data_IF_782310433921
#
_entry.id   IF_782310433921
#
_cell.length_a   1.000
_cell.length_b   1.000
_cell.length_c   1.000
_cell.angle_alpha   90.00
_cell.angle_beta   90.00
_cell.angle_gamma   90.00
#
_symmetry.space_group_name_H-M   'P 1'
#
loop_
_entity.id
_entity.type
_entity.pdbx_description
1 polymer ?
#
# COMPACT_ATOMS: atom_id res chain seq x y z
N UNK A 1 20.83 21.77 -74.21
CA UNK A 1 19.59 21.38 -75.08
C UNK A 1 19.60 19.73 -75.28
N UNK A 2 19.36 19.08 -75.02
CA UNK A 2 18.31 18.61 -74.56
C UNK A 2 18.40 17.07 -73.65
N UNK A 3 18.08 17.15 -72.15
CA UNK A 3 16.88 16.24 -71.62
C UNK A 3 17.07 14.61 -71.57
N UNK A 4 17.59 14.43 -70.44
CA UNK A 4 17.25 12.82 -70.02
C UNK A 4 16.80 13.15 -68.43
N UNK A 5 15.35 11.90 -68.46
CA UNK A 5 14.28 11.69 -67.37
C UNK A 5 15.01 10.82 -66.71
N UNK A 6 15.50 11.72 -65.58
CA UNK A 6 15.29 10.85 -64.03
C UNK A 6 14.21 10.71 -63.04
N UNK A 7 13.68 9.64 -63.43
CA UNK A 7 12.23 9.54 -62.41
C UNK A 7 12.67 8.80 -61.15
N UNK A 8 12.67 9.55 -59.95
CA UNK A 8 12.64 9.07 -58.54
C UNK A 8 11.58 8.99 -58.13
N UNK A 9 11.02 7.93 -58.07
CA UNK A 9 9.90 7.50 -57.19
C UNK A 9 9.80 7.96 -55.58
N UNK A 10 9.41 8.95 -55.26
CA UNK A 10 9.21 9.19 -54.14
C UNK A 10 8.18 7.98 -53.06
N UNK A 11 8.76 7.44 -52.93
CA UNK A 11 7.86 6.22 -51.54
C UNK A 11 7.54 6.83 -50.65
N UNK A 12 5.74 7.36 -50.75
CA UNK A 12 4.68 7.65 -49.70
C UNK A 12 4.98 6.80 -48.43
N UNK A 13 6.18 7.39 -47.45
CA UNK A 13 5.70 6.99 -45.91
C UNK A 13 4.52 6.82 -45.06
N UNK A 14 3.52 6.52 -45.10
CA UNK A 14 2.65 6.51 -44.52
C UNK A 14 2.65 6.50 -43.35
N UNK A 15 3.14 7.75 -42.65
CA UNK A 15 2.81 8.83 -41.50
C UNK A 15 1.70 7.87 -40.92
N UNK A 16 2.23 7.06 -39.92
CA UNK A 16 1.79 6.33 -38.42
C UNK A 16 1.00 7.95 -37.58
N UNK A 17 -0.10 8.25 -37.09
CA UNK A 17 -0.55 9.11 -36.36
C UNK A 17 0.21 8.57 -34.96
N UNK A 18 0.52 9.83 -34.13
CA UNK A 18 0.64 9.75 -33.09
C UNK A 18 -0.28 8.95 -31.95
N UNK A 19 0.65 8.06 -31.53
CA UNK A 19 -0.89 7.95 -30.45
C UNK A 19 -1.24 9.10 -29.32
N UNK A 20 -2.05 8.95 -28.96
CA UNK A 20 -2.87 10.36 -28.38
C UNK A 20 -2.58 10.65 -27.53
N UNK A 21 -2.31 11.81 -27.04
CA UNK A 21 -2.14 12.73 -25.94
C UNK A 21 -2.26 12.32 -24.98
N UNK A 22 -1.32 11.41 -24.10
CA UNK A 22 -1.88 10.91 -22.68
C UNK A 22 -1.59 12.11 -22.29
N UNK A 23 -2.54 12.33 -21.06
CA UNK A 23 -2.22 13.97 -20.49
C UNK A 23 -0.92 13.75 -19.62
N UNK A 24 -0.34 14.72 -18.99
CA UNK A 24 0.79 14.80 -18.14
C UNK A 24 0.75 14.01 -16.69
N UNK A 25 1.40 13.62 -16.59
CA UNK A 25 1.27 12.87 -15.04
C UNK A 25 1.66 13.65 -14.25
N UNK A 26 1.01 13.60 -13.43
CA UNK A 26 0.85 14.10 -11.80
C UNK A 26 2.26 13.63 -10.65
N UNK A 27 3.14 14.06 -10.46
CA UNK A 27 4.42 13.93 -9.83
C UNK A 27 3.72 14.12 -8.39
N UNK A 28 3.93 13.39 -7.48
CA UNK A 28 3.68 13.61 -5.73
C UNK A 28 4.75 12.55 -5.29
N UNK A 29 5.04 13.07 -3.83
CA UNK A 29 5.54 12.21 -2.97
C UNK A 29 4.52 11.69 -1.96
N UNK A 30 4.46 10.40 -1.83
CA UNK A 30 4.07 9.13 -0.92
C UNK A 30 3.16 9.76 0.27
N UNK A 31 2.12 9.79 0.75
CA UNK A 31 1.58 10.68 1.39
C UNK A 31 1.68 9.41 3.05
N UNK A 32 2.31 10.06 4.07
CA UNK A 32 2.36 8.93 5.18
C UNK A 32 1.68 9.55 6.35
N UNK A 33 1.17 9.11 6.97
CA UNK A 33 0.41 9.19 8.22
C UNK A 33 0.31 7.97 9.17
N UNK A 34 0.82 8.54 10.75
CA UNK A 34 0.81 8.32 12.01
C UNK A 34 -0.71 7.73 12.17
N UNK A 35 -0.49 6.54 12.63
CA UNK A 35 -1.77 6.13 14.02
C UNK A 35 -1.27 5.32 15.04
N UNK A 36 -2.16 5.99 15.94
CA UNK A 36 -1.29 5.20 17.25
C UNK A 36 -2.43 4.27 17.75
N UNK A 37 -2.17 3.22 18.72
CA UNK A 37 -3.14 2.04 18.49
C UNK A 37 -3.62 2.31 20.35
N UNK A 38 -5.26 2.52 20.69
CA UNK A 38 -5.13 2.74 21.87
C UNK A 38 -4.18 1.53 22.71
N UNK A 39 -4.30 1.87 23.89
CA UNK A 39 -3.47 1.44 24.98
C UNK A 39 -3.82 -0.16 25.21
N UNK A 40 -3.77 -0.45 25.58
CA UNK A 40 -4.00 -1.98 26.11
C UNK A 40 -4.93 -1.76 27.37
N UNK A 41 -6.22 -2.16 28.23
CA UNK A 41 -6.98 -2.07 29.18
C UNK A 41 -5.70 -2.15 30.41
N UNK A 42 -5.81 -0.79 30.74
CA UNK A 42 -5.04 -1.32 32.35
C UNK A 42 -3.60 -0.17 32.15
N UNK A 43 -3.45 0.07 30.75
CA UNK A 43 -2.26 0.81 30.52
C UNK A 43 -2.48 2.35 30.27
N UNK A 44 -3.55 3.01 30.52
CA UNK A 44 -3.80 4.31 29.68
C UNK A 44 -3.33 5.53 30.90
N UNK A 45 -3.12 5.27 32.13
CA UNK A 45 -1.93 6.00 32.55
C UNK A 45 -0.88 6.42 32.54
N UNK A 46 0.29 5.21 31.75
CA UNK A 46 1.34 5.41 31.77
C UNK A 46 1.87 6.21 30.68
N UNK A 47 0.74 6.51 29.89
CA UNK A 47 1.00 7.02 27.65
C UNK A 47 0.91 8.26 27.82
N UNK A 48 0.34 9.13 28.83
CA UNK A 48 0.55 10.45 28.90
C UNK A 48 1.43 11.67 28.60
N UNK A 49 2.60 10.63 29.21
CA UNK A 49 4.29 11.36 28.89
C UNK A 49 5.07 11.03 27.79
N UNK A 50 4.38 10.06 27.17
CA UNK A 50 5.37 8.54 26.45
C UNK A 50 5.68 9.67 24.68
N UNK A 51 4.80 10.39 23.99
CA UNK A 51 4.75 10.75 23.34
C UNK A 51 3.93 12.26 23.16
N UNK A 52 4.78 13.11 22.22
CA UNK A 52 3.42 14.77 22.03
C UNK A 52 3.16 14.50 20.92
N UNK A 53 2.23 15.63 20.46
CA UNK A 53 1.64 16.07 19.52
C UNK A 53 2.03 17.20 18.93
N UNK A 54 2.99 17.74 18.27
CA UNK A 54 3.32 18.98 18.08
C UNK A 54 2.90 19.78 16.52
N UNK A 55 1.94 20.50 16.98
CA UNK A 55 1.36 21.34 15.98
C UNK A 55 1.65 22.82 15.80
N UNK A 56 2.85 23.02 15.90
CA UNK A 56 3.67 24.91 14.83
C UNK A 56 3.71 24.97 13.59
N UNK A 57 2.75 25.35 13.39
CA UNK A 57 3.20 25.67 12.04
C UNK A 57 4.46 26.63 11.26
N UNK A 58 4.46 27.63 12.22
CA UNK A 58 5.84 28.19 12.54
C UNK A 58 7.25 27.57 12.42
N UNK A 59 7.29 26.20 12.96
CA UNK A 59 8.33 25.41 13.23
C UNK A 59 8.71 24.59 12.10
N UNK A 60 6.91 23.79 11.93
CA UNK A 60 7.14 22.55 10.44
C UNK A 60 6.19 22.46 9.62
N UNK A 61 5.76 22.45 8.31
CA UNK A 61 4.79 22.41 7.83
C UNK A 61 4.30 21.28 7.70
N UNK A 62 4.35 20.00 8.81
CA UNK A 62 3.79 19.02 9.20
C UNK A 62 3.77 18.75 10.68
N UNK A 63 2.65 18.71 10.90
CA UNK A 63 2.61 18.12 12.51
C UNK A 63 3.70 17.01 12.94
N UNK A 64 4.02 17.16 13.93
CA UNK A 64 5.12 16.60 14.64
C UNK A 64 4.82 15.80 15.78
N UNK A 65 4.92 14.05 15.62
CA UNK A 65 5.08 13.09 16.70
C UNK A 65 6.81 13.04 17.58
N UNK A 66 6.41 13.36 18.18
CA UNK A 66 7.75 13.49 19.54
C UNK A 66 7.54 12.37 20.24
N UNK A 67 8.45 11.81 20.14
CA UNK A 67 8.52 10.27 21.23
C UNK A 67 9.65 10.32 22.28
N UNK A 68 8.95 10.04 23.53
CA UNK A 68 9.98 9.88 24.62
C UNK A 68 10.21 8.63 25.29
N UNK A 69 10.93 8.02 24.96
CA UNK A 69 11.05 6.37 25.22
C UNK A 69 12.12 6.59 26.78
N UNK A 70 11.56 5.96 27.28
CA UNK A 70 12.31 6.13 28.90
C UNK A 70 13.32 4.71 29.18
N UNK A 71 14.07 4.60 28.37
CA UNK A 71 15.33 3.77 28.44
C UNK A 71 16.19 4.14 30.05
N UNK A 72 16.40 3.05 30.04
CA UNK A 72 17.70 3.16 31.55
C UNK A 72 19.37 3.52 30.79
N UNK A 73 19.81 4.53 31.48
CA UNK A 73 20.38 5.14 31.31
C UNK A 73 22.51 4.13 30.13
N UNK A 74 22.24 3.22 30.80
CA UNK A 74 23.29 2.15 30.00
C UNK A 74 22.20 1.55 28.52
N UNK A 75 21.20 2.07 28.50
CA UNK A 75 20.35 1.45 27.36
C UNK A 75 20.35 3.09 26.33
N UNK A 76 20.25 4.10 27.06
CA UNK A 76 20.26 5.53 26.70
C UNK A 76 22.06 5.52 25.76
N UNK A 77 22.85 5.58 26.58
CA UNK A 77 24.19 5.26 26.06
C UNK A 77 24.60 4.37 25.17
N UNK A 78 24.12 3.27 24.69
CA UNK A 78 24.22 2.86 23.70
C UNK A 78 23.14 2.94 22.50
N UNK A 79 22.47 3.69 22.70
CA UNK A 79 21.58 4.34 21.44
C UNK A 79 22.05 5.76 21.39
N UNK A 80 22.63 6.58 21.92
CA UNK A 80 23.34 7.84 21.48
C UNK A 80 24.22 7.82 20.71
N UNK A 81 24.85 6.79 20.15
CA UNK A 81 25.64 6.93 19.26
C UNK A 81 24.64 6.93 17.74
N UNK A 82 23.48 6.94 17.58
CA UNK A 82 22.59 7.45 16.47
C UNK A 82 22.03 8.63 16.21
N UNK A 83 22.93 9.66 14.93
CA UNK A 83 22.66 10.70 14.72
C UNK A 83 21.79 11.74 14.71
N UNK A 84 20.13 11.32 15.29
CA UNK A 84 18.70 11.72 15.26
C UNK A 84 18.37 11.62 16.48
N UNK A 85 19.07 11.60 17.78
CA UNK A 85 18.74 11.96 19.25
C UNK A 85 18.81 13.68 19.80
N UNK A 86 17.81 14.38 19.56
CA UNK A 86 17.89 15.40 19.73
C UNK A 86 18.09 15.59 21.87
N UNK A 87 18.85 15.92 22.15
CA UNK A 87 18.97 16.43 23.79
C UNK A 87 18.31 17.41 23.95
N UNK A 88 17.12 17.77 24.68
CA UNK A 88 16.40 19.33 25.07
C UNK A 88 17.90 19.45 26.10
N UNK A 89 18.13 20.58 26.12
CA UNK A 89 19.48 21.07 26.79
C UNK A 89 18.93 21.32 28.18
N UNK A 90 19.17 20.80 29.23
CA UNK A 90 18.61 20.50 30.89
C UNK A 90 18.68 19.28 31.23
N UNK A 91 17.28 18.48 30.07
CA UNK A 91 16.78 17.16 30.39
C UNK A 91 18.04 16.00 30.14
N UNK A 92 17.89 14.95 30.84
CA UNK A 92 18.62 13.66 30.67
C UNK A 92 17.70 12.46 30.17
N UNK A 93 16.76 12.96 29.41
CA UNK A 93 15.95 12.20 28.35
C UNK A 93 16.18 12.28 26.69
N UNK A 94 16.00 11.16 26.13
CA UNK A 94 16.17 11.30 24.52
C UNK A 94 14.91 11.63 23.92
N UNK A 95 14.68 11.99 22.93
CA UNK A 95 13.21 12.79 22.66
C UNK A 95 13.70 12.29 20.77
N UNK A 96 12.66 11.75 19.77
CA UNK A 96 12.59 11.79 18.91
C UNK A 96 11.79 12.14 18.02
N UNK A 97 11.70 13.51 16.89
CA UNK A 97 10.85 14.30 16.16
C UNK A 97 10.33 13.66 14.61
N UNK A 98 9.56 13.20 14.73
CA UNK A 98 8.80 12.60 13.07
C UNK A 98 7.56 13.43 12.59
N UNK A 99 7.87 14.28 11.30
CA UNK A 99 6.83 14.75 10.50
C UNK A 99 5.76 13.88 9.96
N UNK A 100 4.43 14.07 10.05
CA UNK A 100 3.64 13.19 9.30
C UNK A 100 2.66 13.71 8.16
N UNK A 101 2.03 13.87 7.11
CA UNK A 101 0.91 14.50 6.81
C UNK A 101 -0.50 14.45 7.36
N UNK A 102 -0.30 13.14 8.71
CA UNK A 102 -1.51 13.87 9.47
C UNK A 102 -1.12 12.43 10.72
N UNK A 103 -1.04 12.85 12.01
CA UNK A 103 -1.12 12.03 13.12
C UNK A 103 -2.57 11.35 13.41
N UNK A 104 -3.25 10.76 13.17
CA UNK A 104 -4.41 9.54 14.09
C UNK A 104 -4.26 9.39 15.46
N UNK A 105 -4.93 10.01 16.55
CA UNK A 105 -4.82 9.65 17.54
C UNK A 105 -5.68 8.63 18.10
N UNK A 106 -5.57 7.73 19.58
CA UNK A 106 -6.22 7.08 19.69
C UNK A 106 -7.31 6.87 19.82
N UNK A 107 -8.30 7.79 19.81
CA UNK A 107 -9.84 7.99 20.10
C UNK A 107 -10.29 7.93 18.27
N UNK A 108 -9.49 8.37 17.75
CA UNK A 108 -9.87 8.25 16.03
C UNK A 108 -10.32 7.06 15.88
N UNK A 109 -12.32 7.61 15.28
CA UNK A 109 -13.00 6.31 14.75
C UNK A 109 -12.50 6.41 13.11
N UNK A 110 -12.87 4.43 12.86
CA UNK A 110 -12.34 4.07 11.33
C UNK A 110 -13.11 5.21 10.55
N UNK A 111 -14.15 6.06 10.55
CA UNK A 111 -14.84 6.95 9.22
C UNK A 111 -14.09 8.08 9.38
N UNK A 112 -13.23 8.38 10.46
CA UNK A 112 -12.16 9.35 10.63
C UNK A 112 -10.89 8.91 9.66
N UNK A 113 -10.66 7.79 10.15
CA UNK A 113 -9.27 7.39 9.11
C UNK A 113 -9.54 7.10 8.01
N UNK A 114 -10.87 6.48 7.35
CA UNK A 114 -11.28 6.59 5.81
C UNK A 114 -10.99 7.96 5.17
N UNK A 115 -11.59 9.04 5.53
CA UNK A 115 -11.89 10.37 5.51
C UNK A 115 -10.42 10.79 5.15
N UNK A 116 -9.54 10.56 6.10
CA UNK A 116 -8.16 11.65 6.34
C UNK A 116 -7.53 11.26 5.19
N UNK A 117 -7.28 9.57 5.56
CA UNK A 117 -6.12 8.41 4.50
C UNK A 117 -6.70 8.16 3.17
N UNK A 118 -7.98 7.82 2.97
CA UNK A 118 -8.51 7.00 1.82
C UNK A 118 -8.85 7.68 1.09
N UNK A 119 -9.96 8.63 0.98
CA UNK A 119 -11.12 9.46 0.21
C UNK A 119 -10.17 10.13 -1.23
N UNK A 120 -9.03 10.66 -0.30
CA UNK A 120 -8.56 11.83 -2.06
C UNK A 120 -7.92 10.08 -2.80
N UNK A 121 -7.28 9.20 -2.23
CA UNK A 121 -7.13 8.09 -3.17
C UNK A 121 -7.96 7.25 -3.80
N UNK A 122 -9.13 7.17 -3.09
CA UNK A 122 -10.24 6.44 -3.57
C UNK A 122 -10.94 7.20 -4.73
N UNK A 123 -10.95 8.22 -4.58
CA UNK A 123 -11.49 9.55 -5.42
C UNK A 123 -10.66 9.38 -6.81
N UNK A 124 -9.70 9.88 -6.41
CA UNK A 124 -8.63 9.51 -7.89
C UNK A 124 -8.60 7.89 -8.56
N UNK A 125 -8.76 7.42 -7.67
CA UNK A 125 -9.22 5.42 -8.65
C UNK A 125 -10.56 5.96 -9.29
N UNK A 126 -11.25 6.49 -9.09
CA UNK A 126 -12.94 6.57 -9.54
C UNK A 126 -12.37 7.63 -11.30
N UNK A 127 -11.45 8.25 -11.08
CA UNK A 127 -11.33 9.00 -11.79
C UNK A 127 -10.22 8.36 -12.99
N UNK A 128 -10.19 7.46 -12.77
CA UNK A 128 -9.29 6.57 -13.55
C UNK A 128 -7.52 6.57 -12.85
N UNK A 129 -7.12 7.10 -12.05
CA UNK A 129 -5.55 6.75 -11.70
C UNK A 129 -5.51 5.45 -10.83
N UNK A 130 -3.98 4.66 -10.75
CA UNK A 130 -4.32 3.95 -9.78
C UNK A 130 -3.99 4.53 -8.63
N UNK A 131 -4.16 3.50 -7.20
CA UNK A 131 -4.06 4.16 -6.34
C UNK A 131 -3.48 2.85 -5.28
N UNK A 132 -2.74 3.00 -4.09
CA UNK A 132 -2.68 2.09 -3.37
C UNK A 132 -2.38 2.80 -2.05
N UNK A 133 -3.02 1.96 -0.81
CA UNK A 133 -2.99 2.33 0.79
C UNK A 133 -2.68 0.98 1.36
N UNK A 134 -1.52 1.50 2.55
CA UNK A 134 -0.85 0.04 2.61
C UNK A 134 -0.31 0.35 4.24
N UNK A 135 -0.84 -0.95 5.09
CA UNK A 135 -0.08 -0.49 6.61
C UNK A 135 1.06 -1.14 6.84
N UNK A 136 1.72 -0.09 8.07
CA UNK A 136 2.94 -1.08 8.13
C UNK A 136 3.33 -0.64 9.57
N UNK A 137 3.94 -1.24 10.30
CA UNK A 137 4.58 -1.55 11.37
C UNK A 137 4.23 -2.80 12.48
N UNK A 138 4.93 -3.18 13.76
CA UNK A 138 5.10 -3.96 13.95
C UNK A 138 3.80 -4.72 14.40
N UNK A 139 4.15 -6.28 14.60
CA UNK A 139 3.00 -7.21 15.07
C UNK A 139 1.95 -6.37 16.17
N UNK A 140 0.64 -6.49 15.96
CA UNK A 140 0.37 -5.98 17.20
C UNK A 140 -0.07 -4.15 17.42
N UNK A 141 0.88 -3.64 16.08
CA UNK A 141 0.41 -2.38 16.22
C UNK A 141 -0.99 -1.89 15.61
N UNK A 142 -1.55 -2.61 15.10
CA UNK A 142 -3.23 -2.28 14.58
C UNK A 142 -3.31 -2.20 13.10
N UNK A 143 -2.05 -2.69 12.30
CA UNK A 143 -2.51 -2.52 11.07
C UNK A 143 -3.64 -3.05 9.97
N UNK A 144 -3.83 -4.65 10.63
CA UNK A 144 -5.11 -5.27 10.00
C UNK A 144 -6.26 -4.81 10.66
N UNK A 145 -6.31 -4.02 11.89
CA UNK A 145 -7.52 -3.27 12.34
C UNK A 145 -7.43 -1.77 11.67
N UNK A 146 -6.44 -1.11 10.79
CA UNK A 146 -6.92 -0.14 9.88
C UNK A 146 -7.33 -0.61 8.89
N UNK A 147 -6.62 -1.81 7.92
CA UNK A 147 -6.98 -2.30 6.99
C UNK A 147 -8.44 -2.73 6.68
N UNK A 148 -8.64 -3.99 7.40
CA UNK A 148 -9.65 -4.75 7.42
C UNK A 148 -10.95 -4.48 8.54
N UNK A 149 -10.43 -3.81 9.92
CA UNK A 149 -11.13 -3.78 10.90
C UNK A 149 -11.23 -4.40 11.86
N UNK A 150 -12.81 -4.19 12.83
CA UNK A 150 -12.68 -5.43 13.93
C UNK A 150 -14.10 -6.16 13.71
N UNK A 151 -13.97 -6.98 13.84
CA UNK A 151 -14.97 -8.29 13.76
C UNK A 151 -16.19 -8.01 14.43
N UNK A 152 -16.06 -7.47 15.71
CA UNK A 152 -17.27 -7.50 16.44
C UNK A 152 -18.10 -6.29 16.80
N UNK A 153 -18.29 -5.38 16.25
CA UNK A 153 -18.95 -3.79 16.14
C UNK A 153 -18.70 -3.22 14.22
N UNK A 154 -20.04 -3.08 13.79
CA UNK A 154 -19.91 -2.09 12.51
C UNK A 154 -19.24 -1.17 12.34
N UNK A 155 -18.90 -0.25 13.44
CA UNK A 155 -18.36 0.81 13.26
C UNK A 155 -16.55 0.59 13.40
N UNK A 156 -16.19 -0.45 14.17
CA UNK A 156 -14.39 -1.07 13.93
C UNK A 156 -14.35 -1.65 12.46
N UNK A 157 -15.07 -1.34 11.61
CA UNK A 157 -14.49 -1.69 9.98
C UNK A 157 -13.73 -1.16 9.44
N UNK A 158 -12.61 -1.39 8.80
CA UNK A 158 -11.39 -0.78 8.46
C UNK A 158 -11.58 -0.26 7.22
N UNK A 159 -10.48 0.17 6.65
CA UNK A 159 -10.51 0.37 5.01
C UNK A 159 -11.15 0.03 4.40
N UNK A 160 -10.95 -1.60 3.75
CA UNK A 160 -11.47 -2.05 2.95
C UNK A 160 -13.11 -1.93 2.62
N UNK A 161 -13.77 -2.32 3.51
CA UNK A 161 -15.31 -2.27 3.49
C UNK A 161 -15.88 -0.98 3.61
N UNK A 162 -14.90 0.32 3.85
CA UNK A 162 -15.59 1.43 3.75
C UNK A 162 -15.19 2.07 1.93
N UNK A 163 -14.05 2.03 1.94
CA UNK A 163 -13.75 1.94 0.46
C UNK A 163 -14.57 1.48 -0.68
N UNK A 164 -15.08 0.17 0.15
CA UNK A 164 -16.02 -0.89 -0.96
C UNK A 164 -17.52 0.18 -1.15
N UNK A 165 -17.90 0.28 0.03
CA UNK A 165 -19.21 1.20 -0.12
C UNK A 165 -19.15 2.55 -0.53
N UNK A 166 -17.76 3.23 -0.53
CA UNK A 166 -17.69 4.69 -1.33
C UNK A 166 -17.87 4.26 -2.82
N UNK A 167 -17.06 3.76 -3.47
CA UNK A 167 -16.55 3.22 -4.82
C UNK A 167 -18.09 2.72 -4.88
N UNK A 168 -19.06 2.04 -4.75
CA UNK A 168 -20.13 1.61 -5.13
C UNK A 168 -21.07 2.65 -5.00
N UNK A 169 -21.05 3.48 -3.79
CA UNK A 169 -22.34 4.67 -3.86
C UNK A 169 -21.81 5.78 -4.82
N UNK A 170 -20.40 6.28 -5.36
CA UNK A 170 -20.37 6.51 -6.40
C UNK A 170 -20.78 6.29 -7.97
N UNK A 171 -20.29 4.48 -8.27
CA UNK A 171 -21.24 4.43 -9.40
C UNK A 171 -22.55 4.44 -9.69
N UNK A 172 -23.11 4.13 -8.36
CA UNK A 172 -24.18 4.08 -8.51
C UNK A 172 -25.08 6.00 -8.79
N UNK A 173 -24.85 6.95 -8.32
CA UNK A 173 -24.66 8.27 -8.80
C UNK A 173 -24.06 8.53 -9.99
N UNK A 174 -23.76 8.24 -10.39
CA UNK A 174 -22.75 8.81 -11.51
C UNK A 174 -23.39 8.24 -12.87
N UNK A 175 -23.74 8.96 -13.55
CA UNK A 175 -24.85 8.58 -14.67
C UNK A 175 -24.24 8.99 -16.12
N UNK A 176 -23.02 9.40 -15.60
CA UNK A 176 -22.12 9.77 -16.89
C UNK A 176 -21.07 9.00 -17.30
N UNK A 177 -20.95 7.76 -16.65
CA UNK A 177 -20.30 6.06 -16.83
C UNK A 177 -21.23 5.28 -16.43
N UNK A 178 -20.65 4.01 -17.33
CA UNK A 178 -20.89 2.64 -16.75
C UNK A 178 -19.62 1.75 -15.44
N UNK A 179 -19.84 1.63 -14.76
CA UNK A 179 -18.63 1.02 -14.35
C UNK A 179 -18.55 -0.98 -14.13
N UNK A 180 -17.38 -0.89 -13.86
CA UNK A 180 -17.05 -2.78 -13.79
C UNK A 180 -16.45 -2.61 -12.91
N UNK A 181 -16.48 -3.26 -11.63
CA UNK A 181 -15.56 -3.92 -10.31
C UNK A 181 -15.36 -5.10 -10.25
N UNK A 182 -14.29 -5.40 -9.95
CA UNK A 182 -13.84 -6.65 -9.89
C UNK A 182 -12.85 -6.87 -8.33
N UNK A 183 -12.60 -7.80 -7.67
CA UNK A 183 -11.61 -8.05 -6.55
C UNK A 183 -10.79 -9.46 -6.77
N UNK A 184 -9.62 -8.99 -6.59
CA UNK A 184 -8.72 -9.75 -6.41
C UNK A 184 -8.42 -9.92 -4.97
N UNK A 185 -7.95 -10.95 -4.22
CA UNK A 185 -7.33 -10.88 -2.79
C UNK A 185 -6.45 -12.31 -2.95
N UNK A 186 -4.90 -11.38 -2.44
CA UNK A 186 -3.74 -12.33 -2.29
C UNK A 186 -3.22 -12.19 -0.95
N UNK A 187 -3.10 -13.30 -1.12
CA UNK A 187 -1.73 -13.75 0.47
C UNK A 187 -0.45 -14.74 -0.05
N UNK A 188 0.64 -13.27 0.36
CA UNK A 188 2.00 -13.53 0.22
C UNK A 188 2.45 -14.28 1.53
N UNK A 189 2.83 -15.29 1.75
CA UNK A 189 3.25 -16.01 2.66
C UNK A 189 4.47 -16.74 2.41
N UNK A 190 6.15 -16.54 3.13
CA UNK A 190 7.00 -17.18 2.71
C UNK A 190 7.43 -17.52 1.08
N UNK A 191 7.39 -16.17 0.61
CA UNK A 191 7.54 -15.58 -1.15
C UNK A 191 6.63 -16.66 -1.92
N UNK A 192 5.62 -17.20 -1.42
CA UNK A 192 4.50 -17.72 -2.17
C UNK A 192 3.14 -16.84 -2.28
N UNK A 193 2.87 -16.66 -3.39
CA UNK A 193 1.49 -16.47 -3.10
C UNK A 193 0.37 -16.85 -3.50
N UNK A 194 -1.12 -16.49 -2.87
CA UNK A 194 -2.18 -17.61 -2.62
C UNK A 194 -3.52 -16.38 -3.31
N UNK A 195 -4.13 -17.51 -3.99
CA UNK A 195 -5.35 -16.15 -3.88
C UNK A 195 -6.03 -16.92 -3.10
N UNK A 196 -6.97 -15.64 -2.39
CA UNK A 196 -7.78 -16.12 -1.00
C UNK A 196 -9.43 -15.82 -1.31
N UNK A 197 -9.37 -15.34 -2.40
CA UNK A 197 -10.45 -15.97 -3.08
C UNK A 197 -11.47 -17.32 -3.96
N UNK A 198 -10.58 -18.24 -3.96
CA UNK A 198 -10.79 -19.42 -4.31
C UNK A 198 -12.03 -20.13 -3.38
N UNK A 199 -13.37 -20.41 -3.85
CA UNK A 199 -14.44 -20.67 -3.38
C UNK A 199 -14.26 -22.59 -3.53
N UNK A 200 -13.82 -22.80 -3.76
CA UNK A 200 -13.24 -24.50 -3.64
C UNK A 200 -13.79 -24.77 -2.20
N UNK A 201 -14.57 -25.89 -1.94
CA UNK A 201 -14.82 -25.71 -0.52
C UNK A 201 -14.48 -26.52 0.40
N UNK A 202 -12.62 -26.93 -0.60
CA UNK A 202 -12.26 -28.04 0.16
C UNK A 202 -10.94 -27.81 0.52
N UNK A 203 -10.68 -26.47 1.02
CA UNK A 203 -9.03 -25.83 1.02
C UNK A 203 -9.05 -25.88 2.75
N UNK A 204 -8.54 -26.42 3.00
CA UNK A 204 -8.36 -26.74 4.91
C UNK A 204 -7.14 -26.04 4.73
N UNK A 205 -5.92 -25.50 4.08
CA UNK A 205 -4.64 -24.92 3.99
C UNK A 205 -4.77 -23.96 3.55
N UNK A 206 -3.11 -22.87 3.87
CA UNK A 206 -3.02 -22.27 2.84
C UNK A 206 -2.04 -22.90 1.49
N UNK A 207 -1.62 -23.73 1.99
CA UNK A 207 -1.19 -24.45 0.81
C UNK A 207 -2.02 -24.78 -0.15
N UNK A 208 -3.26 -25.79 0.26
CA UNK A 208 -4.29 -26.24 -0.90
C UNK A 208 -4.74 -24.69 -2.07
N UNK A 209 -4.64 -23.64 -1.20
CA UNK A 209 -5.45 -22.48 -2.56
C UNK A 209 -4.41 -22.13 -3.55
N UNK A 210 -5.42 -21.79 -4.68
CA UNK A 210 -4.56 -21.21 -5.72
C UNK A 210 -3.08 -20.94 -5.97
N UNK A 211 -1.98 -21.08 -6.50
CA UNK A 211 -0.50 -20.72 -6.36
C UNK A 211 -0.50 -19.63 -7.31
N UNK A 212 -0.16 -18.39 -7.10
CA UNK A 212 0.27 -17.07 -7.93
C UNK A 212 1.44 -17.29 -8.11
N UNK A 213 1.63 -16.82 -9.67
CA UNK A 213 3.11 -16.59 -10.05
C UNK A 213 3.10 -15.26 -10.93
N UNK A 214 4.37 -14.66 -10.36
CA UNK A 214 4.56 -13.40 -11.50
C UNK A 214 5.08 -13.81 -12.55
N UNK A 215 4.95 -13.26 -13.62
CA UNK A 215 5.46 -12.36 -15.27
C UNK A 215 6.05 -11.63 -15.52
N UNK A 216 7.23 -11.26 -16.41
CA UNK A 216 7.18 -9.54 -16.21
C UNK A 216 7.27 -10.08 -18.20
N UNK A 217 6.65 -9.33 -18.96
CA UNK A 217 6.85 -9.29 -20.36
C UNK A 217 7.79 -8.56 -20.81
N UNK A 218 8.32 -7.67 -22.04
CA UNK A 218 9.37 -7.20 -22.71
C UNK A 218 9.12 -5.88 -22.07
N UNK A 219 8.44 -5.28 -21.38
CA UNK A 219 8.21 -3.61 -21.36
C UNK A 219 8.38 -4.23 -20.18
N UNK A 220 8.91 -4.69 -19.35
CA UNK A 220 8.93 -5.26 -18.18
C UNK A 220 7.46 -5.12 -16.88
N UNK A 221 6.67 -4.88 -17.60
CA UNK A 221 5.48 -4.89 -16.71
C UNK A 221 5.16 -6.19 -15.75
N UNK A 222 4.67 -6.06 -14.70
CA UNK A 222 4.80 -7.48 -14.02
C UNK A 222 3.09 -7.77 -13.53
N UNK A 223 2.88 -9.44 -14.15
CA UNK A 223 1.68 -9.60 -14.89
C UNK A 223 1.36 -11.15 -13.45
N UNK A 224 0.82 -10.83 -13.09
CA UNK A 224 0.21 -11.45 -11.63
C UNK A 224 -0.75 -12.54 -12.48
N UNK A 225 -0.34 -13.88 -12.44
CA UNK A 225 -1.31 -15.21 -13.43
C UNK A 225 -1.98 -16.00 -12.01
N UNK A 226 -2.82 -16.55 -12.56
CA UNK A 226 -3.35 -17.25 -11.37
C UNK A 226 -4.20 -16.57 -10.01
N UNK A 227 -4.42 -14.84 -10.35
CA UNK A 227 -4.73 -14.42 -9.51
C UNK A 227 -6.03 -14.20 -10.13
N UNK A 228 -7.37 -14.65 -9.48
CA UNK A 228 -8.78 -14.20 -10.35
C UNK A 228 -9.10 -13.05 -9.89
N UNK A 229 -9.99 -12.27 -10.42
CA UNK A 229 -10.73 -11.05 -10.46
C UNK A 229 -12.13 -11.40 -10.51
N UNK A 230 -12.64 -11.43 -9.44
CA UNK A 230 -13.68 -11.95 -9.61
C UNK A 230 -14.77 -10.62 -9.56
N UNK A 231 -15.86 -10.59 -10.21
CA UNK A 231 -16.71 -9.64 -10.53
C UNK A 231 -17.41 -9.39 -9.19
N UNK A 232 -18.16 -8.06 -9.20
CA UNK A 232 -18.58 -7.83 -7.98
C UNK A 232 -19.84 -6.51 -8.59
N UNK A 233 -21.39 -7.10 -8.68
CA UNK A 233 -22.05 -6.14 -9.14
C UNK A 233 -22.44 -4.97 -8.43
N UNK A 234 -22.52 -4.97 -7.28
CA UNK A 234 -22.72 -4.00 -5.60
C UNK A 234 -22.31 -4.38 -4.43
N UNK A 235 -21.86 -3.44 -3.54
CA UNK A 235 -21.65 -3.35 -2.79
C UNK A 235 -21.39 -4.99 -1.36
N UNK A 236 -22.87 -5.44 -1.85
CA UNK A 236 -22.72 -6.66 -0.71
C UNK A 236 -22.03 -8.31 -1.30
N UNK A 237 -21.95 -8.33 -2.58
CA UNK A 237 -21.14 -9.16 -3.40
C UNK A 237 -19.65 -8.62 -3.60
N UNK A 238 -19.19 -7.60 -3.38
CA UNK A 238 -17.72 -7.39 -2.97
C UNK A 238 -17.49 -7.63 -1.25
N UNK A 239 -18.57 -7.41 -0.70
CA UNK A 239 -18.39 -7.32 1.02
C UNK A 239 -18.10 -9.36 1.14
N UNK A 240 -19.10 -10.10 0.31
CA UNK A 240 -19.26 -11.47 0.35
C UNK A 240 -18.20 -11.96 0.09
N UNK A 241 -17.22 -11.15 -0.87
CA UNK A 241 -15.84 -11.43 -1.39
C UNK A 241 -14.79 -11.27 -0.20
N UNK A 242 -15.00 -10.18 0.30
CA UNK A 242 -14.01 -9.84 1.23
C UNK A 242 -14.11 -11.06 2.67
N UNK A 243 -15.38 -10.92 2.99
CA UNK A 243 -16.02 -12.66 3.82
C UNK A 243 -15.36 -13.44 3.89
N UNK A 244 -15.03 -14.24 2.38
CA UNK A 244 -14.54 -15.40 1.92
C UNK A 244 -12.71 -15.30 1.93
N UNK A 245 -12.01 -14.63 1.97
CA UNK A 245 -10.96 -14.31 1.62
C UNK A 245 -10.33 -14.33 3.24
N UNK A 246 -11.17 -13.27 3.89
CA UNK A 246 -11.22 -13.47 5.52
C UNK A 246 -11.18 -14.68 6.31
N UNK A 247 -12.06 -15.74 6.19
CA UNK A 247 -12.46 -16.86 6.49
C UNK A 247 -11.34 -17.87 6.05
N UNK A 248 -11.20 -17.86 4.75
CA UNK A 248 -9.90 -19.05 4.41
C UNK A 248 -8.56 -18.24 4.59
N UNK A 249 -8.09 -17.12 5.23
CA UNK A 249 -7.09 -16.58 5.85
C UNK A 249 -7.54 -17.18 7.34
N UNK A 250 -8.51 -17.19 7.81
CA UNK A 250 -8.58 -17.54 9.50
C UNK A 250 -8.58 -18.69 9.26
N UNK A 251 -8.93 -19.78 8.41
CA UNK A 251 -9.03 -20.89 8.14
C UNK A 251 -7.77 -21.73 8.03
N UNK A 252 -7.17 -21.39 7.45
CA UNK A 252 -5.40 -21.20 7.33
C UNK A 252 -4.70 -20.92 8.01
N UNK A 253 -4.92 -20.15 9.35
CA UNK A 253 -4.59 -19.64 10.83
C UNK A 253 -4.61 -20.95 11.53
N UNK A 254 -3.81 -21.70 12.08
CA UNK A 254 -4.16 -22.88 13.21
C UNK A 254 -3.21 -22.37 14.68
N UNK A 255 -3.18 -22.66 15.90
CA UNK A 255 -2.43 -22.08 17.20
C UNK A 255 -0.84 -22.59 16.57
N UNK A 256 -0.56 -23.23 15.95
CA UNK A 256 0.70 -23.73 15.47
C UNK A 256 1.33 -22.93 14.58
N UNK A 257 0.62 -22.20 13.50
CA UNK A 257 0.70 -21.10 12.18
C UNK A 257 -0.09 -19.83 12.47
N UNK A 258 0.51 -18.83 13.05
CA UNK A 258 -0.45 -17.51 13.11
C UNK A 258 -0.28 -16.94 11.95
N UNK A 259 -0.61 -16.98 10.71
CA UNK A 259 -0.44 -16.65 10.09
C UNK A 259 -0.51 -14.91 9.10
N UNK A 260 -1.54 -14.69 10.23
CA UNK A 260 -2.15 -12.87 10.40
C UNK A 260 -1.39 -11.78 10.13
N UNK A 261 0.05 -12.24 11.20
CA UNK A 261 1.00 -11.80 11.60
C UNK A 261 1.92 -11.52 10.75
N UNK A 262 2.32 -12.60 9.89
CA UNK A 262 3.62 -13.37 9.26
C UNK A 262 2.82 -13.31 7.62
N UNK A 263 1.85 -13.30 7.20
CA UNK A 263 1.79 -13.30 5.81
C UNK A 263 1.36 -11.20 5.26
N UNK A 264 1.79 -11.18 4.31
CA UNK A 264 1.38 -9.98 3.84
C UNK A 264 -0.15 -10.26 2.68
N UNK A 265 -1.28 -9.05 3.02
CA UNK A 265 -2.21 -9.39 2.56
C UNK A 265 -2.89 -8.12 1.91
N UNK A 266 -3.04 -8.19 0.43
CA UNK A 266 -3.34 -7.38 -0.76
C UNK A 266 -4.77 -7.79 -1.06
N UNK A 267 -5.72 -6.55 -0.88
CA UNK A 267 -7.10 -6.75 -1.40
C UNK A 267 -7.13 -5.50 -2.41
N UNK A 268 -7.46 -5.90 -3.55
CA UNK A 268 -7.22 -5.30 -4.97
C UNK A 268 -8.69 -4.98 -5.52
N UNK A 269 -8.62 -3.90 -5.88
CA UNK A 269 -9.94 -3.52 -6.41
C UNK A 269 -9.70 -3.41 -7.88
N UNK A 270 -10.10 -3.30 -9.19
CA UNK A 270 -9.92 -3.27 -10.02
C UNK A 270 -11.36 -2.51 -11.05
N UNK A 271 -11.06 -1.52 -11.27
CA UNK A 271 -12.14 -0.63 -12.00
C UNK A 271 -12.21 -0.06 -12.91
N UNK A 272 -12.84 -0.54 -14.05
CA UNK A 272 -13.44 -0.41 -15.90
C UNK A 272 -14.52 0.64 -15.66
N UNK A 273 -14.38 1.69 -16.49
CA UNK A 273 -15.57 2.76 -16.16
C UNK A 273 -15.42 3.22 -18.09
N UNK A 274 -16.80 2.94 -17.91
CA UNK A 274 -16.99 3.29 -19.93
C UNK A 274 -17.98 4.86 -19.84
N UNK A 275 -17.45 6.00 -20.97
CA UNK A 275 -17.95 6.78 -21.01
C UNK A 275 -19.84 6.83 -21.50
N UNK A 276 -20.45 7.02 -20.88
CA UNK A 276 -22.26 7.08 -21.72
C UNK A 276 -22.04 7.59 -23.27
N UNK A 277 -21.39 8.89 -23.03
CA UNK A 277 -21.63 9.75 -24.27
C UNK A 277 -20.26 10.32 -24.64
N UNK A 278 -19.10 9.55 -23.87
CA UNK A 278 -17.92 10.01 -24.28
C UNK A 278 -17.21 8.32 -24.78
N UNK A 279 -16.58 7.73 -25.80
CA UNK A 279 -15.94 7.07 -26.05
C UNK A 279 -14.80 6.37 -25.42
N UNK A 280 -14.65 7.33 -24.48
CA UNK A 280 -13.33 6.57 -23.20
C UNK A 280 -14.02 5.72 -22.65
N UNK A 281 -12.68 4.76 -22.25
CA UNK A 281 -12.67 3.59 -20.95
C UNK A 281 -11.25 3.94 -20.07
N UNK A 282 -11.63 4.48 -19.11
CA UNK A 282 -10.70 4.60 -17.77
C UNK A 282 -10.74 3.10 -17.11
N UNK A 283 -9.65 2.65 -16.69
CA UNK A 283 -8.80 0.94 -16.41
C UNK A 283 -8.32 1.96 -14.69
N UNK A 284 -8.19 1.28 -13.60
CA UNK A 284 -8.26 1.74 -12.51
C UNK A 284 -7.71 0.58 -11.44
N UNK A 285 -6.72 0.47 -10.95
CA UNK A 285 -6.54 -0.47 -10.17
C UNK A 285 -6.03 0.06 -8.16
N UNK A 286 -7.12 -0.51 -7.38
CA UNK A 286 -6.52 -0.10 -5.68
C UNK A 286 -5.81 -1.02 -5.41
N UNK A 287 -4.64 -0.92 -4.38
CA UNK A 287 -4.11 -1.77 -3.63
C UNK A 287 -4.53 -1.48 -2.58
N UNK A 288 -5.55 -2.12 -1.28
CA UNK A 288 -4.78 -2.46 0.09
C UNK A 288 -4.29 -3.42 0.40
N UNK A 289 -3.30 -2.75 1.51
CA UNK A 289 -2.48 -3.54 1.66
C UNK A 289 -2.69 -3.24 3.12
N UNK A 290 -2.21 -5.30 3.57
CA UNK A 290 -2.02 -5.31 4.96
C UNK A 290 -0.53 -5.77 5.36
N UNK A 291 0.24 -5.49 5.21
CA UNK A 291 1.55 -5.81 5.62
C UNK A 291 2.16 -6.68 7.00
N UNK A 292 3.05 -7.95 7.31
CA UNK A 292 3.14 -8.58 8.06
C UNK A 292 3.98 -7.52 8.85
N UNK A 293 4.13 -7.82 10.17
CA UNK A 293 5.02 -7.15 11.50
C UNK A 293 6.21 -7.16 11.48
N UNK A 294 6.74 -5.87 11.01
CA UNK A 294 8.13 -5.50 10.89
C UNK A 294 8.92 -5.45 12.51
N UNK A 295 9.03 -6.25 13.68
CA UNK A 295 9.89 -6.69 14.36
C UNK A 295 11.03 -7.81 14.65
N UNK A 296 11.71 -7.18 14.97
CA UNK A 296 13.50 -8.20 14.50
C UNK A 296 12.84 -9.71 15.83
N UNK A 297 13.43 -10.46 14.53
CA UNK A 297 13.52 -12.04 14.84
C UNK A 297 14.22 -12.41 16.33
N UNK A 298 15.27 -11.44 16.42
CA UNK A 298 15.97 -11.59 17.30
C UNK A 298 15.51 -11.18 19.01
N UNK A 299 14.09 -10.46 19.04
CA UNK A 299 13.37 -10.15 19.84
C UNK A 299 12.16 -11.45 20.35
N UNK A 300 12.15 -12.50 19.20
CA UNK A 300 11.59 -13.12 19.63
C UNK A 300 12.17 -14.65 19.98
N UNK A 301 11.21 -15.20 21.16
CA UNK A 301 11.93 -16.06 21.36
C UNK A 301 11.75 -17.50 20.54
N UNK A 302 11.52 -17.44 19.19
CA UNK A 302 10.81 -18.70 18.59
C UNK A 302 12.05 -19.10 17.90
N UNK A 303 11.51 -20.60 17.70
CA UNK A 303 12.76 -21.81 17.11
C UNK A 303 11.60 -22.38 15.99
N UNK A 304 12.89 -23.65 15.42
CA UNK A 304 11.99 -24.81 14.30
C UNK A 304 11.80 -23.45 13.20
N UNK A 305 10.55 -24.15 12.80
CA UNK A 305 9.68 -23.70 11.58
C UNK A 305 9.14 -22.13 11.74
N UNK A 306 8.54 -22.17 12.85
CA UNK A 306 8.42 -20.39 13.00
C UNK A 306 9.76 -19.52 12.56
N UNK A 307 11.01 -19.98 13.30
CA UNK A 307 12.12 -19.26 13.07
C UNK A 307 12.12 -19.16 11.41
N UNK A 308 11.77 -20.22 10.56
CA UNK A 308 12.57 -19.64 9.32
C UNK A 308 11.36 -18.93 8.54
N UNK A 309 9.85 -18.96 8.83
CA UNK A 309 8.83 -17.90 8.53
C UNK A 309 9.36 -16.60 9.18
N UNK A 310 9.67 -16.05 10.49
CA UNK A 310 10.35 -15.06 10.45
C UNK A 310 10.96 -14.37 9.84
N UNK A 311 12.00 -15.56 9.44
CA UNK A 311 13.01 -14.49 8.49
C UNK A 311 12.35 -14.43 7.13
N UNK A 312 11.62 -15.39 6.78
CA UNK A 312 11.33 -15.15 5.64
C UNK A 312 10.14 -13.63 5.46
N UNK A 313 9.31 -12.96 6.34
CA UNK A 313 8.80 -12.24 6.39
C UNK A 313 9.80 -10.70 6.68
N UNK A 314 10.65 -10.96 7.57
CA UNK A 314 11.72 -10.04 7.68
C UNK A 314 12.40 -9.69 6.10
N UNK A 315 13.07 -10.92 5.42
CA UNK A 315 13.25 -11.02 4.40
C UNK A 315 13.09 -9.97 3.33
N UNK A 316 11.40 -10.14 3.23
CA UNK A 316 10.35 -9.34 2.54
C UNK A 316 10.57 -8.07 2.70
N UNK A 317 10.47 -7.75 4.12
CA UNK A 317 10.42 -6.32 4.37
C UNK A 317 11.91 -5.82 3.97
N UNK A 318 12.63 -6.37 4.44
CA UNK A 318 14.55 -6.10 4.07
C UNK A 318 14.25 -5.45 2.48
N UNK A 319 13.63 -6.51 1.30
CA UNK A 319 13.82 -5.98 0.14
C UNK A 319 12.49 -4.89 -0.18
N UNK A 320 11.62 -4.83 0.47
CA UNK A 320 10.70 -3.16 0.56
C UNK A 320 11.61 -1.48 0.95
N UNK A 321 12.74 -2.29 1.90
CA UNK A 321 13.32 -0.90 2.50
C UNK A 321 14.11 -0.82 1.06
N UNK A 322 15.44 -1.50 0.89
CA UNK A 322 16.02 -1.62 -0.58
C UNK A 322 15.63 -1.25 -1.59
N UNK A 323 14.37 -1.17 -1.80
CA UNK A 323 13.61 -0.60 -2.91
C UNK A 323 13.18 0.98 -2.77
N UNK A 324 12.93 1.12 -1.43
CA UNK A 324 12.66 2.09 -1.01
C UNK A 324 14.23 3.44 -1.05
N UNK A 325 15.08 2.92 -0.28
CA UNK A 325 16.62 3.32 -0.48
C UNK A 325 16.65 3.58 -1.76
N UNK A 326 16.76 2.37 -2.67
CA UNK A 326 17.53 2.88 -3.86
C UNK A 326 16.92 3.65 -4.83
N UNK A 327 15.31 3.77 -4.77
CA UNK A 327 14.20 4.90 -5.36
C UNK A 327 14.81 6.23 -4.82
N UNK A 328 14.70 6.46 -3.57
CA UNK A 328 15.74 7.73 -3.20
C UNK A 328 16.64 8.17 -3.67
N UNK A 329 17.85 6.91 -4.00
CA UNK A 329 18.94 7.23 -4.61
C UNK A 329 19.07 7.47 -5.70
N UNK A 330 18.56 6.98 -6.67
CA UNK A 330 17.47 6.99 -7.92
C UNK A 330 16.59 8.33 -8.31
N UNK A 331 16.49 8.84 -7.28
CA UNK A 331 15.99 10.48 -7.42
C UNK A 331 16.98 11.62 -6.90
N UNK A 332 17.87 10.60 -6.67
CA UNK A 332 19.22 11.42 -6.48
C UNK A 332 20.40 11.55 -7.65
N UNK A 333 19.90 10.96 -8.90
CA UNK A 333 21.00 10.41 -9.85
C UNK A 333 21.91 9.58 -8.97
N UNK A 334 21.82 9.16 -8.15
CA UNK A 334 23.21 8.10 -7.83
C UNK A 334 22.78 6.46 -7.88
N UNK A 335 21.51 5.99 -8.84
CA UNK A 335 21.80 4.67 -9.08
C UNK A 335 20.17 5.10 -10.14
N UNK A 336 20.97 4.04 -10.76
CA UNK A 336 19.99 3.35 -12.11
C UNK A 336 18.81 2.30 -11.98
N UNK A 337 19.02 1.47 -11.47
CA UNK A 337 18.42 0.23 -10.99
C UNK A 337 18.15 -0.09 -9.38
N UNK A 338 16.77 -0.16 -10.01
CA UNK A 338 15.54 -0.66 -7.97
C UNK A 338 15.45 -1.88 -8.17
N UNK A 339 15.78 -2.36 -7.01
CA UNK A 339 15.53 -4.17 -7.12
C UNK A 339 14.17 -4.74 -6.76
N UNK A 340 13.56 -4.61 -7.61
CA UNK A 340 11.83 -4.61 -7.66
C UNK A 340 11.67 -6.84 -7.23
N UNK A 341 12.28 -7.41 -8.05
CA UNK A 341 12.23 -8.53 -8.58
C UNK A 341 12.85 -9.12 -7.09
N UNK A 342 13.23 -8.67 -6.12
CA UNK A 342 14.20 -9.74 -4.97
C UNK A 342 12.65 -10.12 -4.05
N UNK A 343 11.61 -9.98 -4.18
CA UNK A 343 10.63 -10.42 -3.69
C UNK A 343 8.74 -10.16 -4.05
N UNK A 344 8.45 -11.26 -4.16
CA UNK A 344 7.26 -11.11 -4.70
C UNK A 344 6.51 -10.35 -4.47
N UNK A 345 6.19 -9.36 -3.09
CA UNK A 345 5.75 -8.25 -2.16
C UNK A 345 6.12 -7.09 -3.33
N UNK A 346 7.33 -6.59 -3.40
CA UNK A 346 8.27 -5.88 -3.88
C UNK A 346 7.92 -5.78 -5.28
N UNK A 347 7.67 -7.02 -6.31
CA UNK A 347 7.49 -7.28 -7.99
C UNK A 347 5.70 -6.79 -7.53
N UNK A 348 5.23 -6.45 -6.63
CA UNK A 348 3.48 -6.37 -6.79
C UNK A 348 3.59 -5.21 -6.75
N UNK A 349 4.22 -4.43 -5.65
CA UNK A 349 3.59 -3.38 -5.25
C UNK A 349 4.79 -2.61 -6.20
N UNK A 350 5.23 -2.71 -7.62
CA UNK A 350 6.24 -1.86 -8.09
C UNK A 350 5.50 -0.69 -8.62
N UNK A 351 4.71 -0.30 -9.15
CA UNK A 351 3.63 0.78 -9.87
C UNK A 351 3.50 1.32 -8.43
N UNK A 352 3.02 1.23 -6.97
CA UNK A 352 3.05 1.77 -6.40
C UNK A 352 3.89 2.59 -5.27
N UNK A 353 5.26 2.14 -5.43
CA UNK A 353 6.19 2.39 -5.21
C UNK A 353 7.86 3.02 -6.00
N UNK A 354 7.27 4.83 -6.18
CA UNK A 354 7.70 5.06 -7.34
C UNK A 354 7.61 4.57 -9.06
N UNK A 355 6.15 4.63 -9.07
CA UNK A 355 5.37 4.23 -10.05
C UNK A 355 4.41 4.85 -10.81
N UNK A 356 3.25 4.50 -11.66
CA UNK A 356 2.39 5.02 -12.54
C UNK A 356 1.11 4.39 -11.01
N UNK A 357 1.30 5.41 -9.96
CA UNK A 357 0.22 5.50 -8.76
C UNK A 357 0.13 6.39 -7.47
N UNK A 358 -1.34 6.49 -7.07
CA UNK A 358 -1.31 7.70 -5.88
C UNK A 358 -1.48 6.89 -4.66
N UNK A 359 -0.08 6.66 -3.41
CA UNK A 359 0.03 5.84 -2.84
C UNK A 359 0.20 6.70 -1.37
N UNK A 360 -0.63 6.22 -0.27
CA UNK A 360 -0.54 6.26 0.51
C UNK A 360 -0.33 5.33 1.89
N UNK A 361 0.62 5.85 2.73
CA UNK A 361 1.01 4.93 4.04
C UNK A 361 0.44 5.08 5.25
N UNK A 362 0.17 4.43 5.99
CA UNK A 362 -0.63 4.15 6.90
C UNK A 362 0.69 3.76 8.29
N UNK A 363 1.53 4.33 9.19
CA UNK A 363 2.38 4.30 9.81
C UNK A 363 1.78 3.76 11.35
N UNK A 364 1.72 2.66 11.81
CA UNK A 364 0.85 2.07 13.15
C UNK A 364 1.99 1.73 13.96
N UNK A 365 1.02 2.49 15.16
CA UNK A 365 1.93 2.62 16.29
C UNK A 365 1.50 1.76 17.38
N UNK A 366 2.37 1.83 18.74
CA UNK A 366 2.23 1.14 19.96
C UNK A 366 3.08 1.64 20.91
N UNK A 367 2.72 2.47 21.77
CA UNK A 367 3.45 3.10 22.73
C UNK A 367 3.73 3.05 23.94
N UNK A 368 3.48 1.38 24.34
CA UNK A 368 4.15 0.59 25.23
C UNK A 368 5.64 0.63 25.04
N UNK A 369 6.54 0.44 26.88
CA UNK A 369 7.91 0.63 26.54
C UNK A 369 8.41 -0.19 25.79
N UNK A 370 7.47 -1.44 26.19
CA UNK A 370 8.63 -2.73 25.70
C UNK A 370 8.82 -2.62 23.93
N UNK A 371 7.53 -1.77 23.11
CA UNK A 371 7.49 -1.41 21.83
C UNK A 371 7.90 -0.09 21.22
N UNK A 372 8.02 0.59 21.88
CA UNK A 372 8.31 2.59 21.01
C UNK A 372 9.52 2.15 20.56
N UNK A 373 10.46 1.15 20.93
CA UNK A 373 12.19 0.80 19.90
C UNK A 373 11.36 0.06 18.31
N UNK A 374 10.40 -0.24 18.14
CA UNK A 374 9.89 -0.74 16.79
C UNK A 374 8.87 0.44 16.31
N UNK A 375 8.34 1.16 17.34
CA UNK A 375 7.45 2.65 17.03
C UNK A 375 8.66 3.66 16.53
N UNK A 376 9.71 3.50 17.05
CA UNK A 376 10.69 4.40 16.48
C UNK A 376 11.23 3.74 15.03
N UNK A 377 11.38 2.59 14.66
CA UNK A 377 11.86 2.20 13.85
C UNK A 377 10.81 2.02 12.55
N UNK A 378 9.53 2.09 12.97
CA UNK A 378 8.19 1.89 12.06
C UNK A 378 8.24 3.61 11.19
N UNK A 379 8.78 4.63 12.64
CA UNK A 379 8.71 6.06 11.80
C UNK A 379 9.56 6.46 10.88
N UNK A 380 10.88 5.93 11.47
CA UNK A 380 12.28 5.97 10.61
C UNK A 380 11.44 5.56 8.90
N UNK A 381 11.43 4.50 9.00
CA UNK A 381 10.87 3.52 7.84
C UNK A 381 9.93 4.84 6.83
N UNK A 382 9.17 5.06 7.76
CA UNK A 382 8.05 6.22 7.07
C UNK A 382 8.44 7.21 6.41
N UNK A 383 9.77 7.80 7.16
CA UNK A 383 10.09 8.95 6.63
C UNK A 383 10.61 8.99 5.51
N UNK A 384 11.29 7.55 5.45
CA UNK A 384 11.90 7.63 4.37
C UNK A 384 10.62 6.71 2.65
N UNK A 385 9.89 6.52 3.29
CA UNK A 385 8.73 6.14 2.57
C UNK A 385 7.97 7.28 1.86
N UNK A 386 8.51 8.80 2.38
CA UNK A 386 7.67 9.91 1.99
C UNK A 386 8.49 11.00 1.07
N UNK A 387 9.82 10.37 1.20
CA UNK A 387 10.93 10.69 0.11
C UNK A 387 10.23 9.74 -1.48
N UNK A 388 9.67 8.97 -1.78
CA UNK A 388 9.88 8.73 -2.66
C UNK A 388 8.72 9.67 -3.49
N UNK A 389 9.05 9.49 -4.53
CA UNK A 389 7.99 10.29 -5.60
C UNK A 389 7.74 9.22 -7.19
N UNK A 390 6.12 9.47 -6.64
CA UNK A 390 5.49 8.58 -7.92
C UNK A 390 4.87 9.75 -9.27
N UNK A 391 4.91 9.20 -10.21
CA UNK A 391 4.24 9.71 -11.09
C UNK A 391 2.43 9.44 -11.39
N UNK A 392 1.96 9.61 -11.05
CA UNK A 392 0.43 8.74 -11.77
C UNK A 392 -0.21 9.85 -12.74
N UNK A 393 -0.80 8.49 -13.58
CA UNK A 393 -1.27 9.26 -14.89
C UNK A 393 -2.75 8.13 -14.86
N UNK A 394 -3.63 9.18 -15.69
CA UNK A 394 -4.98 8.89 -15.74
C UNK A 394 -4.79 7.55 -16.64
N UNK A 395 -5.25 6.73 -16.61
CA UNK A 395 -5.54 5.65 -17.33
C UNK A 395 -6.60 5.83 -18.23
N UNK A 396 -6.63 6.46 -19.26
CA UNK A 396 -7.92 6.64 -20.26
C UNK A 396 -7.64 6.51 -21.48
N UNK A 397 -8.11 5.98 -22.42
CA UNK A 397 -7.97 5.12 -23.94
C UNK A 397 -9.38 5.30 -24.41
N UNK A 398 -9.19 5.84 -25.98
CA UNK A 398 -10.33 5.25 -26.58
C UNK A 398 -10.83 4.50 -26.63
N UNK A 399 -12.50 3.88 -26.56
CA UNK A 399 -13.13 2.52 -26.84
C UNK A 399 -12.32 1.99 -27.96
N UNK A 400 -11.37 0.61 -28.10
CA UNK A 400 -11.43 0.59 -29.83
C UNK A 400 -12.33 -0.13 -30.32
N UNK A 401 -13.58 -0.83 -29.89
CA UNK A 401 -14.43 -0.79 -30.93
C UNK A 401 -15.50 -0.16 -31.49
N UNK A 402 -15.35 1.16 -30.72
CA UNK A 402 -15.97 2.47 -31.43
C UNK A 402 -15.38 3.42 -32.61
N UNK A 403 -13.98 3.29 -31.98
CA UNK A 403 -12.86 3.65 -33.32
C UNK A 403 -13.13 3.09 -34.09
N UNK A 404 -12.71 1.59 -33.93
CA UNK A 404 -12.67 0.45 -34.92
C UNK A 404 -14.50 0.72 -36.29
N UNK A 405 -15.39 0.36 -35.32
CA UNK A 405 -16.81 1.12 -36.17
C UNK A 405 -16.45 2.40 -36.89
N UNK A 406 -16.09 3.14 -36.46
CA UNK A 406 -15.81 4.95 -37.03
C UNK A 406 -14.78 4.88 -38.49
N UNK A 407 -13.75 3.58 -38.38
CA UNK A 407 -13.09 3.60 -39.58
C UNK A 407 -13.64 2.52 -40.43
N UNK A 408 -15.13 1.76 -40.58
CA UNK A 408 -15.76 1.39 -41.47
C UNK A 408 -17.08 1.96 -41.96
#
# INVERSE_FOLDING_TARGET
MAEDDGSDGAAASSGHAPPGNALPGQSSTIQVFARIRPPRRGASSYLKNRYEIEHDASLSPLPQLILRPSWSQDALSRKLKDAQIERLSGNKEASYRFGFRGILEPDVTQDHVFDTVARGVVDSVLEGFNGAIFAYGQTGSGKTFTITGGAQRYADRGLIPRVLQHIFKHAANDISRHYEISVSYLEIYNECGYDLLDQSRDAKKLEDLPKVSLQEDADEVVHVRNLAAYPASNEEQALNLLFVGDTNRIIAETPSNPASSRSHCLFIINIESKGQTTDTIRRSRLHLVDLAGSERVSRTHIRGNLLKEAKYINLSLHYLEQVILALYEKSQGRRVHVPYRNSMMTSVLRDSLGGNCKTTMVATLAMEDELVDESISTCRFAQRVALINNVAIRNEELDPRLVIQRLK
#
